data_IF_652806496174
#
_entry.id   IF_652806496174
#
_cell.length_a   1.000
_cell.length_b   1.000
_cell.length_c   1.000
_cell.angle_alpha   90.00
_cell.angle_beta   90.00
_cell.angle_gamma   90.00
#
_symmetry.space_group_name_H-M   'P 1'
#
loop_
_entity.id
_entity.type
_entity.pdbx_description
1 polymer ?
#
# COMPACT_ATOMS: atom_id res chain seq x y z
N UNK A 1 -3.13 49.86 48.57
CA UNK A 1 -3.13 48.24 48.33
C UNK A 1 -4.25 47.63 47.22
N UNK A 2 -3.88 46.64 46.81
CA UNK A 2 -4.70 45.73 46.13
C UNK A 2 -3.88 45.48 44.44
N UNK A 3 -3.15 44.40 44.64
CA UNK A 3 -2.39 44.36 43.30
C UNK A 3 -3.72 43.60 42.21
N UNK A 4 -3.92 43.42 41.20
CA UNK A 4 -4.43 42.66 39.77
C UNK A 4 -3.59 42.16 39.33
N UNK A 5 -3.63 41.06 38.98
CA UNK A 5 -2.72 40.24 37.94
C UNK A 5 -3.50 40.24 36.67
N UNK A 6 -3.43 40.43 35.45
CA UNK A 6 -3.78 39.75 34.14
C UNK A 6 -2.96 39.25 34.19
N UNK A 7 -3.19 37.62 34.39
CA UNK A 7 -2.61 36.61 33.55
C UNK A 7 -2.77 36.01 32.23
N UNK A 8 -2.27 36.27 30.63
CA UNK A 8 -2.18 36.21 29.68
C UNK A 8 -2.05 34.91 29.56
N UNK A 9 -2.42 33.16 29.67
CA UNK A 9 -1.54 32.06 29.10
C UNK A 9 -2.35 31.65 27.54
N UNK A 10 -1.04 31.75 26.97
CA UNK A 10 -1.29 31.53 25.09
C UNK A 10 -1.35 30.47 24.91
N UNK A 11 -2.10 30.56 24.17
CA UNK A 11 -2.36 29.05 22.99
C UNK A 11 -1.25 29.12 22.10
N UNK A 12 -0.24 28.11 22.19
CA UNK A 12 0.43 27.23 21.78
C UNK A 12 0.15 26.43 20.91
N UNK A 13 -0.71 27.04 19.72
CA UNK A 13 -0.62 26.10 18.88
C UNK A 13 0.45 25.07 17.69
N UNK A 14 1.11 24.40 18.41
CA UNK A 14 2.40 23.79 17.95
C UNK A 14 1.73 22.84 17.08
N UNK A 15 2.17 23.64 15.16
CA UNK A 15 2.17 23.36 14.08
C UNK A 15 2.93 22.13 14.24
N UNK A 16 2.04 20.79 13.60
CA UNK A 16 3.39 19.52 13.20
C UNK A 16 3.40 19.92 11.73
N UNK A 17 5.04 20.28 11.47
CA UNK A 17 5.95 20.20 10.23
C UNK A 17 6.78 18.78 10.38
N UNK A 18 6.17 17.91 10.21
CA UNK A 18 7.41 16.84 9.96
C UNK A 18 8.19 17.14 8.78
N UNK A 19 9.23 17.60 8.95
CA UNK A 19 10.08 17.89 8.00
C UNK A 19 10.97 16.58 6.71
N UNK A 20 10.30 16.08 6.52
CA UNK A 20 11.11 14.91 5.20
C UNK A 20 12.81 16.00 4.75
N UNK A 21 13.61 15.72 5.39
CA UNK A 21 14.52 15.84 4.36
C UNK A 21 14.97 15.23 3.07
N UNK A 22 14.71 15.59 1.89
CA UNK A 22 14.76 15.19 0.75
C UNK A 22 16.44 15.80 0.34
N UNK A 23 16.94 14.65 0.11
CA UNK A 23 18.66 14.77 -0.55
C UNK A 23 18.18 15.39 -2.00
N UNK A 24 18.77 16.53 -2.34
CA UNK A 24 18.37 16.88 -3.62
C UNK A 24 19.31 16.67 -4.45
N UNK A 25 19.12 15.74 -5.21
CA UNK A 25 19.92 15.71 -6.50
C UNK A 25 20.38 16.31 -7.73
N UNK A 26 21.60 17.29 -7.20
CA UNK A 26 21.76 18.48 -8.52
C UNK A 26 22.15 17.90 -9.63
N UNK A 27 21.08 17.62 -10.84
CA UNK A 27 21.24 18.16 -12.11
C UNK A 27 22.67 19.40 -11.93
N UNK A 28 24.15 18.97 -12.21
CA UNK A 28 24.57 20.03 -12.49
C UNK A 28 23.97 21.17 -13.51
N UNK A 29 23.67 22.34 -13.54
CA UNK A 29 22.91 23.58 -13.94
C UNK A 29 23.23 23.51 -15.49
N UNK A 30 24.20 22.39 -16.03
CA UNK A 30 24.59 22.42 -17.79
C UNK A 30 23.65 21.42 -17.97
N UNK A 31 23.02 20.16 -17.18
CA UNK A 31 22.03 19.11 -17.43
C UNK A 31 22.87 18.17 -18.51
N UNK A 32 24.05 17.80 -17.74
CA UNK A 32 25.18 16.57 -18.33
C UNK A 32 24.60 15.75 -17.37
N UNK A 33 24.08 14.50 -18.16
CA UNK A 33 23.55 12.91 -17.46
C UNK A 33 24.69 12.34 -17.22
N UNK A 34 25.32 12.59 -16.13
CA UNK A 34 26.93 12.08 -15.79
C UNK A 34 26.45 10.71 -15.22
N UNK A 35 26.67 9.72 -15.95
CA UNK A 35 26.13 7.68 -15.31
C UNK A 35 25.06 7.09 -15.74
N UNK A 36 24.43 7.85 -16.54
CA UNK A 36 23.09 7.05 -17.45
C UNK A 36 23.66 6.02 -18.49
N UNK A 37 23.19 5.02 -18.38
CA UNK A 37 23.44 4.01 -19.82
C UNK A 37 23.41 4.77 -20.82
N UNK A 38 24.23 4.97 -21.93
CA UNK A 38 23.97 5.53 -23.36
C UNK A 38 22.86 5.36 -24.20
N UNK A 39 22.28 4.36 -24.25
CA UNK A 39 20.63 4.18 -24.91
C UNK A 39 19.79 5.38 -24.32
N UNK A 40 19.89 5.33 -22.59
CA UNK A 40 18.93 6.36 -21.96
C UNK A 40 19.31 7.94 -22.13
N UNK A 41 20.48 8.10 -22.50
CA UNK A 41 20.84 9.38 -23.07
C UNK A 41 20.08 9.99 -24.46
N UNK A 42 20.59 8.88 -25.20
CA UNK A 42 19.47 8.69 -26.31
C UNK A 42 18.28 9.46 -26.71
N UNK A 43 17.33 8.45 -25.73
CA UNK A 43 15.93 8.46 -25.61
C UNK A 43 15.78 9.92 -24.74
N UNK A 44 16.96 10.71 -24.12
CA UNK A 44 16.48 11.99 -23.20
C UNK A 44 16.61 12.95 -24.17
N UNK A 45 17.21 12.59 -24.84
CA UNK A 45 17.70 13.52 -25.87
C UNK A 45 16.61 14.17 -27.09
N UNK A 46 15.74 12.76 -27.54
CA UNK A 46 14.69 12.60 -28.31
C UNK A 46 13.42 13.70 -27.68
N UNK A 47 13.23 13.03 -26.38
CA UNK A 47 12.30 13.20 -25.30
C UNK A 47 12.27 15.21 -24.77
N UNK A 48 13.58 14.95 -24.67
CA UNK A 48 13.63 16.54 -24.49
C UNK A 48 13.55 17.63 -25.76
N UNK A 49 13.83 17.07 -27.23
CA UNK A 49 13.54 17.49 -28.43
C UNK A 49 11.87 17.64 -28.66
N UNK A 50 11.61 16.57 -28.13
CA UNK A 50 9.74 16.77 -28.00
C UNK A 50 9.15 17.55 -26.90
N UNK A 51 9.76 17.36 -25.71
CA UNK A 51 9.14 18.46 -24.63
C UNK A 51 9.62 19.86 -25.51
N UNK A 52 10.04 20.85 -25.79
CA UNK A 52 10.93 21.72 -26.20
C UNK A 52 9.78 21.88 -26.60
N UNK A 53 9.32 21.16 -28.03
CA UNK A 53 8.19 21.45 -29.17
C UNK A 53 6.71 21.86 -28.07
N UNK A 54 7.00 21.22 -27.28
CA UNK A 54 5.18 21.44 -26.43
C UNK A 54 5.32 22.33 -25.31
N UNK A 55 6.41 23.47 -25.18
CA UNK A 55 6.42 24.24 -24.46
C UNK A 55 6.82 24.04 -23.04
N UNK A 56 7.13 22.04 -22.62
CA UNK A 56 7.44 21.66 -21.55
C UNK A 56 9.29 22.11 -20.80
N UNK A 57 9.03 21.72 -19.55
CA UNK A 57 10.53 22.04 -19.22
C UNK A 57 11.31 21.03 -19.17
N UNK A 58 12.41 20.59 -20.68
CA UNK A 58 13.12 19.84 -20.28
C UNK A 58 13.83 18.82 -19.59
N UNK A 59 14.15 19.85 -17.99
CA UNK A 59 14.80 19.21 -17.38
C UNK A 59 14.00 18.09 -16.71
N UNK A 60 12.44 18.82 -16.55
CA UNK A 60 11.76 17.98 -15.86
C UNK A 60 11.37 16.74 -16.74
N UNK A 61 11.15 16.57 -17.52
CA UNK A 61 11.22 15.18 -18.59
C UNK A 61 12.15 14.31 -18.52
N UNK A 62 13.34 15.08 -18.12
CA UNK A 62 14.24 14.04 -18.67
C UNK A 62 14.51 12.75 -17.46
N UNK A 63 14.17 13.61 -15.80
CA UNK A 63 14.40 12.78 -14.57
C UNK A 63 13.05 11.86 -14.63
N UNK A 64 12.09 12.54 -15.26
CA UNK A 64 10.88 11.70 -15.51
C UNK A 64 11.06 10.16 -16.38
N UNK A 65 12.01 10.84 -17.61
CA UNK A 65 12.04 9.47 -18.13
C UNK A 65 13.10 8.73 -17.53
N UNK A 66 14.46 9.18 -16.94
CA UNK A 66 15.38 8.34 -16.50
C UNK A 66 14.33 7.35 -14.91
N UNK A 67 13.62 8.17 -14.57
CA UNK A 67 13.22 7.35 -13.55
C UNK A 67 11.79 5.94 -13.74
N UNK A 68 11.71 6.40 -15.38
CA UNK A 68 10.69 5.38 -16.08
C UNK A 68 11.19 4.40 -16.11
N UNK A 69 12.50 4.39 -16.88
CA UNK A 69 13.49 4.00 -17.54
C UNK A 69 14.24 2.66 -16.90
N UNK A 70 14.37 2.99 -15.81
CA UNK A 70 14.80 1.97 -14.08
C UNK A 70 13.81 1.49 -14.06
N UNK A 71 12.94 1.82 -13.86
CA UNK A 71 11.74 1.00 -13.39
C UNK A 71 11.44 0.03 -14.21
N UNK A 72 11.62 0.17 -15.54
CA UNK A 72 11.22 -0.69 -16.56
C UNK A 72 12.37 -1.82 -16.26
N UNK A 73 14.15 -1.65 -16.46
CA UNK A 73 14.73 -2.29 -16.63
C UNK A 73 14.39 -3.31 -14.83
N UNK A 74 14.02 -2.34 -13.43
CA UNK A 74 13.89 -3.15 -12.68
C UNK A 74 12.24 -4.06 -12.66
N UNK A 75 11.61 -4.13 -14.07
CA UNK A 75 10.63 -4.83 -14.37
C UNK A 75 10.81 -6.39 -15.31
N UNK A 76 12.02 -5.82 -16.53
CA UNK A 76 12.54 -6.49 -16.72
C UNK A 76 13.63 -7.66 -16.25
N UNK A 77 13.76 -7.27 -15.34
CA UNK A 77 15.02 -7.92 -14.67
C UNK A 77 14.91 -9.64 -14.28
N UNK A 78 15.13 -10.10 -14.08
CA UNK A 78 15.66 -11.61 -13.64
C UNK A 78 15.11 -11.64 -11.77
N UNK A 79 15.90 -10.68 -11.47
CA UNK A 79 15.59 -10.24 -9.96
C UNK A 79 15.12 -8.79 -9.81
N UNK A 80 13.83 -8.60 -9.74
CA UNK A 80 13.75 -7.55 -10.19
C UNK A 80 14.13 -6.48 -8.38
N UNK A 81 14.46 -7.16 -7.23
CA UNK A 81 14.26 -6.78 -6.24
C UNK A 81 15.79 -6.25 -5.74
N UNK A 82 16.79 -6.96 -6.32
CA UNK A 82 18.36 -6.67 -6.66
C UNK A 82 18.23 -5.56 -7.72
N UNK A 83 17.32 -5.17 -8.56
CA UNK A 83 17.51 -4.36 -9.43
C UNK A 83 16.75 -2.99 -8.96
N UNK A 84 16.02 -3.12 -8.34
CA UNK A 84 15.40 -1.99 -7.33
C UNK A 84 15.98 -1.13 -6.76
N UNK A 85 16.81 -2.25 -5.66
CA UNK A 85 17.75 -1.88 -5.36
C UNK A 85 19.07 -0.94 -5.63
N UNK A 86 19.40 -1.50 -6.56
CA UNK A 86 20.62 -0.79 -7.69
C UNK A 86 20.41 0.02 -8.60
N UNK A 87 18.88 0.22 -8.98
CA UNK A 87 18.79 1.31 -9.96
C UNK A 87 17.58 2.70 -9.49
N UNK A 88 16.94 1.71 -8.38
CA UNK A 88 15.95 3.03 -8.35
C UNK A 88 16.89 4.25 -7.19
N UNK A 89 18.17 3.90 -6.83
CA UNK A 89 18.71 4.58 -6.32
C UNK A 89 18.00 5.79 -4.66
N UNK A 90 16.86 4.63 -4.45
CA UNK A 90 16.32 5.41 -3.27
C UNK A 90 16.68 4.96 -2.37
N UNK A 91 16.26 5.55 -1.24
CA UNK A 91 16.56 5.46 0.60
C UNK A 91 15.59 4.34 0.43
N UNK A 92 15.36 2.97 0.94
CA UNK A 92 15.25 2.17 0.99
C UNK A 92 13.52 2.47 1.93
N UNK A 93 12.23 3.04 1.14
CA UNK A 93 11.35 4.11 1.93
C UNK A 93 10.59 2.86 3.15
N UNK A 94 10.58 1.43 2.91
CA UNK A 94 10.03 0.51 3.91
C UNK A 94 10.46 -0.81 3.44
N UNK A 95 10.62 -1.65 4.40
CA UNK A 95 10.47 -2.95 4.62
C UNK A 95 9.22 -3.47 5.52
N UNK A 96 8.29 -4.01 5.29
CA UNK A 96 7.18 -4.56 6.43
C UNK A 96 8.07 -6.14 6.46
N UNK A 97 8.16 -5.86 7.91
CA UNK A 97 8.43 -7.25 8.61
C UNK A 97 8.00 -8.53 7.81
N UNK A 98 8.53 -9.83 7.81
CA UNK A 98 8.22 -10.85 7.24
C UNK A 98 6.92 -11.38 8.62
N UNK A 99 6.08 -11.71 8.08
CA UNK A 99 4.94 -12.34 8.80
C UNK A 99 5.21 -13.57 8.40
N UNK A 100 4.72 -14.22 9.72
CA UNK A 100 4.86 -16.04 9.63
C UNK A 100 4.51 -17.05 8.67
N UNK A 101 3.71 -16.31 7.86
CA UNK A 101 3.15 -17.12 6.97
C UNK A 101 4.40 -17.08 5.59
N UNK A 102 5.44 -16.28 5.87
CA UNK A 102 6.71 -15.91 5.12
C UNK A 102 6.42 -14.87 3.99
N UNK A 103 5.19 -14.03 4.10
CA UNK A 103 5.14 -12.98 3.30
C UNK A 103 5.88 -11.81 3.54
N UNK A 104 6.20 -11.11 2.99
CA UNK A 104 6.88 -9.44 3.22
C UNK A 104 6.75 -8.55 1.90
N UNK A 105 6.57 -7.25 2.16
CA UNK A 105 6.81 -6.65 0.97
C UNK A 105 8.31 -5.49 1.08
N UNK A 106 8.66 -4.97 0.24
CA UNK A 106 9.79 -3.75 0.03
C UNK A 106 9.06 -2.97 -0.82
N UNK A 107 9.29 -1.76 -0.42
CA UNK A 107 8.45 -0.56 -1.00
C UNK A 107 9.91 0.71 -1.35
N UNK A 108 10.22 0.48 -2.74
CA UNK A 108 10.77 1.87 -2.87
C UNK A 108 9.99 3.22 -3.57
N UNK A 109 10.41 4.27 -3.62
CA UNK A 109 10.15 5.39 -3.88
C UNK A 109 11.16 5.99 -4.86
N UNK A 110 10.71 6.72 -6.13
CA UNK A 110 11.39 6.51 -7.21
C UNK A 110 10.94 8.52 -7.49
N UNK A 111 11.44 9.65 -7.48
CA UNK A 111 10.61 11.17 -7.68
C UNK A 111 11.71 11.86 -8.20
N UNK A 112 11.08 11.69 -9.40
CA UNK A 112 11.56 12.95 -10.25
C UNK A 112 11.09 14.39 -10.01
N UNK A 113 11.34 15.33 -11.29
CA UNK A 113 10.79 16.63 -10.52
C UNK A 113 9.10 16.64 -10.69
N UNK A 114 8.63 16.02 -11.68
CA UNK A 114 7.39 16.44 -11.38
C UNK A 114 6.27 14.85 -11.44
N UNK A 115 7.15 13.74 -11.89
CA UNK A 115 6.97 12.32 -11.31
C UNK A 115 6.96 11.81 -10.05
N UNK A 116 6.25 11.22 -9.48
CA UNK A 116 6.49 10.07 -8.16
C UNK A 116 6.01 9.03 -7.97
N UNK A 117 6.71 7.63 -8.31
CA UNK A 117 6.44 6.62 -8.55
C UNK A 117 6.79 5.97 -7.13
N UNK A 118 6.40 4.97 -6.84
CA UNK A 118 6.30 4.09 -5.98
C UNK A 118 6.12 2.59 -6.40
N UNK A 119 7.32 1.31 -5.89
CA UNK A 119 7.23 0.50 -6.82
C UNK A 119 7.40 -0.71 -4.70
N UNK A 120 6.39 -1.44 -5.09
CA UNK A 120 6.34 -2.29 -3.99
C UNK A 120 6.57 -3.85 -4.66
N UNK A 121 7.24 -4.69 -3.66
CA UNK A 121 7.47 -6.11 -4.40
C UNK A 121 7.17 -7.21 -2.98
N UNK A 122 5.85 -7.99 -3.36
CA UNK A 122 5.63 -8.79 -2.13
C UNK A 122 6.50 -10.15 -2.24
N UNK A 123 6.82 -10.76 -1.28
CA UNK A 123 7.69 -11.96 -1.10
C UNK A 123 6.53 -13.03 -0.56
N UNK A 124 7.17 -14.17 -0.75
CA UNK A 124 6.51 -15.20 -0.30
C UNK A 124 7.97 -16.45 0.42
N UNK A 125 7.93 -16.39 1.09
CA UNK A 125 9.52 -17.53 1.70
C UNK A 125 10.82 -16.98 0.85
N UNK A 126 10.64 -15.65 0.46
CA UNK A 126 11.70 -15.16 -0.19
C UNK A 126 11.85 -15.12 -1.69
N UNK A 127 10.86 -15.71 -1.82
CA UNK A 127 10.34 -15.69 -3.34
C UNK A 127 10.03 -14.52 -3.88
N UNK A 128 10.15 -13.81 -4.83
CA UNK A 128 8.98 -12.54 -5.52
C UNK A 128 7.41 -13.42 -5.93
N UNK A 129 6.81 -12.95 -5.21
CA UNK A 129 5.39 -13.46 -5.09
C UNK A 129 4.49 -12.54 -6.58
N UNK A 130 5.26 -11.09 -6.60
CA UNK A 130 4.79 -10.13 -7.43
C UNK A 130 5.15 -9.18 -7.05
N UNK A 131 4.68 -7.71 -7.61
CA UNK A 131 4.63 -6.39 -7.45
C UNK A 131 3.71 -5.27 -7.87
N UNK A 132 3.79 -4.14 -7.91
CA UNK A 132 2.76 -3.54 -8.17
C UNK A 132 3.79 -1.90 -8.25
N UNK A 133 3.55 -1.48 -9.53
CA UNK A 133 4.37 0.10 -9.32
C UNK A 133 2.99 0.85 -9.71
N UNK A 134 3.12 2.26 -9.03
CA UNK A 134 2.03 3.03 -9.31
C UNK A 134 2.88 4.58 -9.00
N UNK A 135 2.74 5.50 -10.39
CA UNK A 135 3.65 6.35 -10.69
C UNK A 135 2.25 7.62 -11.07
N UNK A 136 2.71 8.68 -10.37
CA UNK A 136 1.66 10.12 -10.57
C UNK A 136 2.49 10.86 -11.82
N UNK A 137 1.83 11.44 -12.70
CA UNK A 137 2.01 12.88 -13.55
C UNK A 137 1.59 12.47 -14.79
N UNK A 138 1.79 13.43 -15.61
CA UNK A 138 0.46 14.12 -16.57
C UNK A 138 0.55 13.04 -17.51
N UNK A 139 -0.67 12.85 -17.92
CA UNK A 139 -1.34 11.52 -18.87
C UNK A 139 -0.45 11.48 -19.93
N UNK A 140 -0.29 12.84 -20.59
CA UNK A 140 0.79 12.73 -22.04
C UNK A 140 2.11 11.89 -21.75
N UNK A 141 2.89 11.94 -20.58
CA UNK A 141 3.96 11.06 -19.84
C UNK A 141 3.89 9.81 -20.22
N UNK A 142 2.52 9.32 -19.72
CA UNK A 142 2.78 7.72 -19.53
C UNK A 142 2.06 7.41 -21.00
N UNK A 143 1.45 7.83 -21.77
CA UNK A 143 0.95 7.25 -23.36
C UNK A 143 2.14 6.67 -24.26
N UNK A 144 2.75 7.77 -24.24
CA UNK A 144 4.00 6.92 -24.86
C UNK A 144 4.83 5.91 -24.09
N UNK A 145 4.84 5.49 -22.95
CA UNK A 145 5.54 4.38 -22.76
C UNK A 145 4.76 3.10 -22.08
N UNK A 146 3.51 2.91 -22.26
CA UNK A 146 1.91 1.95 -22.25
C UNK A 146 2.61 0.75 -22.97
N UNK A 147 2.96 1.06 -24.46
CA UNK A 147 3.15 -0.36 -25.11
C UNK A 147 4.39 -1.41 -24.70
N UNK A 148 5.29 -0.74 -24.03
CA UNK A 148 6.31 -1.68 -23.37
C UNK A 148 6.09 -2.26 -22.14
N UNK A 149 5.05 -1.45 -21.42
CA UNK A 149 5.07 -1.74 -19.96
C UNK A 149 3.77 -3.32 -20.05
N UNK A 150 2.86 -3.05 -21.55
CA UNK A 150 1.59 -3.83 -21.56
C UNK A 150 2.65 -5.68 -22.10
N UNK A 151 3.75 -5.18 -21.96
CA UNK A 151 4.95 -6.89 -22.53
C UNK A 151 5.01 -7.18 -20.92
N UNK A 152 5.35 -6.70 -19.98
CA UNK A 152 5.71 -7.21 -18.68
C UNK A 152 4.97 -7.44 -17.32
N UNK A 153 3.14 -6.94 -18.10
CA UNK A 153 2.24 -6.64 -16.90
C UNK A 153 0.98 -7.43 -17.06
N UNK A 154 0.87 -7.71 -15.52
CA UNK A 154 -0.41 -8.85 -15.56
C UNK A 154 -1.56 -7.69 -15.88
N UNK A 155 -1.43 -6.96 -15.05
CA UNK A 155 -2.50 -5.20 -15.10
C UNK A 155 -1.98 -4.52 -15.13
N UNK A 156 -2.51 -3.32 -16.28
CA UNK A 156 -1.86 -1.87 -16.72
C UNK A 156 -3.71 -1.21 -16.04
N UNK A 157 -3.42 0.00 -14.88
CA UNK A 157 -4.84 0.81 -15.01
C UNK A 157 -4.12 2.19 -14.90
N UNK A 158 -5.01 2.86 -15.59
CA UNK A 158 -4.84 4.45 -15.63
C UNK A 158 -5.89 4.66 -15.36
N UNK A 159 -5.65 6.07 -14.23
CA UNK A 159 -6.59 6.63 -13.62
C UNK A 159 -6.44 8.27 -13.17
N UNK A 160 -6.88 9.10 -14.14
CA UNK A 160 -6.54 10.25 -14.25
C UNK A 160 -5.03 10.62 -14.86
N UNK A 161 -4.32 10.96 -13.42
CA UNK A 161 -2.43 11.44 -13.56
C UNK A 161 -1.74 10.13 -13.34
N UNK A 162 -2.55 9.01 -12.75
CA UNK A 162 -1.77 7.63 -12.10
C UNK A 162 -1.73 6.74 -13.03
N UNK A 163 -0.65 6.75 -13.43
CA UNK A 163 -0.13 4.53 -14.20
C UNK A 163 0.03 3.51 -13.05
N UNK A 164 -1.02 3.00 -13.08
CA UNK A 164 -0.28 1.95 -11.94
C UNK A 164 -0.47 0.38 -13.09
N UNK A 165 1.01 -0.51 -12.46
CA UNK A 165 1.09 -1.38 -13.29
C UNK A 165 1.09 -2.41 -11.93
N UNK A 166 0.52 -3.91 -12.53
CA UNK A 166 1.05 -5.03 -11.51
C UNK A 166 1.10 -6.41 -12.03
N UNK A 167 2.71 -6.86 -11.80
CA UNK A 167 2.67 -8.31 -11.92
C UNK A 167 2.72 -9.17 -10.88
N UNK A 168 2.92 -10.88 -11.68
CA UNK A 168 2.72 -11.79 -10.74
C UNK A 168 3.62 -12.85 -11.38
N UNK A 169 3.70 -14.12 -9.99
CA UNK A 169 4.25 -15.17 -10.80
C UNK A 169 3.41 -16.62 -10.33
N UNK A 170 3.05 -16.99 -11.07
CA UNK A 170 1.67 -17.52 -10.83
C UNK A 170 2.07 -19.12 -9.83
N UNK A 171 3.14 -19.16 -10.37
CA UNK A 171 3.30 -20.66 -9.09
C UNK A 171 4.03 -20.54 -7.86
N UNK A 172 4.53 -19.03 -7.44
CA UNK A 172 4.98 -18.43 -6.18
C UNK A 172 3.42 -18.53 -5.41
N UNK A 173 2.82 -17.83 -6.39
CA UNK A 173 1.47 -17.43 -6.01
C UNK A 173 0.48 -18.49 -5.53
N UNK A 174 0.48 -19.83 -6.56
CA UNK A 174 0.14 -20.83 -5.98
C UNK A 174 0.45 -21.76 -4.69
N UNK A 175 1.86 -21.44 -4.46
CA UNK A 175 2.52 -22.29 -3.23
C UNK A 175 1.97 -21.01 -2.11
N UNK A 176 1.68 -19.67 -2.46
CA UNK A 176 1.07 -18.76 -1.18
C UNK A 176 0.07 -19.22 -1.05
N UNK A 177 -0.81 -19.38 -1.57
CA UNK A 177 -2.29 -19.76 -1.47
C UNK A 177 -2.64 -21.22 -0.95
N UNK A 178 -2.14 -22.08 -1.33
CA UNK A 178 -1.75 -23.23 -0.77
C UNK A 178 -1.68 -23.28 0.48
N UNK A 179 -0.62 -22.89 1.17
CA UNK A 179 -0.06 -22.90 2.40
C UNK A 179 -1.31 -22.04 3.41
N UNK A 180 -1.73 -20.82 2.79
CA UNK A 180 -2.56 -19.53 3.33
C UNK A 180 -3.77 -20.67 3.52
N UNK A 181 -4.24 -21.06 2.82
CA UNK A 181 -5.26 -22.30 2.92
C UNK A 181 -5.52 -23.29 3.59
N UNK A 182 -3.92 -23.75 4.02
CA UNK A 182 -3.82 -24.82 4.87
C UNK A 182 -3.96 -24.70 6.55
N UNK A 183 -3.35 -23.36 6.22
CA UNK A 183 -2.98 -22.35 7.71
C UNK A 183 -4.55 -21.68 8.46
N UNK A 184 -5.00 -21.27 7.50
CA UNK A 184 -6.44 -19.99 7.41
C UNK A 184 -7.64 -20.95 7.09
N UNK A 185 -7.39 -21.96 6.48
CA UNK A 185 -8.48 -22.32 6.08
C UNK A 185 -9.07 -21.84 4.30
N UNK A 186 -9.46 -22.35 3.33
CA UNK A 186 -9.87 -22.33 2.01
C UNK A 186 -10.87 -21.32 1.75
N UNK A 187 -10.53 -20.63 0.95
CA UNK A 187 -11.73 -18.92 0.29
C UNK A 187 -12.40 -20.28 0.01
N UNK A 188 -13.71 -20.10 -0.31
CA UNK A 188 -14.93 -20.67 -0.88
C UNK A 188 -15.19 -19.25 -1.95
N UNK A 189 -15.49 -20.24 -3.02
CA UNK A 189 -16.18 -19.41 -4.47
C UNK A 189 -17.40 -19.34 -3.27
N UNK A 190 -17.39 -17.62 -3.40
CA UNK A 190 -19.33 -16.90 -3.01
C UNK A 190 -19.45 -15.46 -3.96
N UNK A 191 -20.82 -15.76 -4.70
CA UNK A 191 -21.30 -14.49 -5.36
C UNK A 191 -20.72 -13.63 -4.20
N UNK A 192 -20.71 -12.32 -5.52
CA UNK A 192 -20.23 -11.22 -5.21
C UNK A 192 -21.25 -10.21 -5.64
N UNK A 193 -21.73 -9.15 -4.74
CA UNK A 193 -22.90 -8.56 -5.63
C UNK A 193 -21.91 -7.64 -6.19
N UNK A 194 -22.39 -7.13 -7.35
CA UNK A 194 -21.95 -6.17 -8.20
C UNK A 194 -21.36 -4.71 -7.44
N UNK A 195 -22.10 -4.27 -6.38
CA UNK A 195 -22.46 -3.04 -5.57
C UNK A 195 -21.32 -3.24 -4.38
N UNK A 196 -20.85 -4.66 -3.84
CA UNK A 196 -19.96 -4.89 -3.16
C UNK A 196 -19.12 -5.26 -3.58
N UNK A 197 -18.50 -5.43 -5.02
CA UNK A 197 -17.16 -6.29 -5.81
C UNK A 197 -15.63 -4.88 -5.19
N UNK A 198 -16.49 -3.97 -5.21
CA UNK A 198 -14.88 -3.42 -5.08
C UNK A 198 -14.67 -3.21 -3.69
N UNK A 199 -15.72 -3.10 -2.84
CA UNK A 199 -15.50 -3.47 -1.42
C UNK A 199 -14.34 -4.51 -1.12
N UNK A 200 -15.02 -5.89 -1.61
CA UNK A 200 -14.23 -6.71 -1.45
C UNK A 200 -13.05 -6.84 -2.10
N UNK A 201 -13.44 -6.48 -3.35
CA UNK A 201 -11.03 -6.44 -4.02
C UNK A 201 -10.85 -5.65 -3.46
N UNK A 202 -10.78 -4.96 -3.04
CA UNK A 202 -10.29 -3.96 -2.08
C UNK A 202 -9.66 -4.58 -0.50
N UNK A 203 -10.32 -5.16 0.30
CA UNK A 203 -9.93 -6.29 1.19
C UNK A 203 -9.43 -7.60 0.66
N UNK A 204 -9.53 -8.11 -0.69
CA UNK A 204 -8.52 -9.27 -1.08
C UNK A 204 -7.70 -8.83 -1.94
N UNK A 205 -7.47 -7.51 -2.35
CA UNK A 205 -6.23 -7.44 -3.08
C UNK A 205 -5.21 -8.01 -2.68
N UNK A 206 -4.22 -8.54 -3.18
CA UNK A 206 -3.05 -9.05 -2.61
C UNK A 206 -2.03 -7.89 -2.22
N UNK A 207 -1.85 -7.19 -2.97
CA UNK A 207 -1.22 -6.23 -3.13
C UNK A 207 -1.91 -4.19 -2.83
N UNK A 208 -2.82 -4.73 -2.30
CA UNK A 208 -3.89 -3.43 -1.41
C UNK A 208 -2.81 -2.87 -0.01
N UNK A 209 -2.21 -2.24 -0.20
CA UNK A 209 -1.76 -1.69 1.51
C UNK A 209 -2.11 -0.93 2.36
N UNK A 210 -3.36 -1.86 2.68
CA UNK A 210 -4.07 -1.27 3.74
C UNK A 210 -3.52 -1.59 4.93
N UNK A 211 -3.87 -0.59 5.58
CA UNK A 211 -3.66 0.11 7.35
C UNK A 211 -4.45 -0.54 7.68
N UNK A 212 -3.99 -1.21 8.90
CA UNK A 212 -5.08 -1.55 9.89
C UNK A 212 -6.03 -0.45 11.04
N UNK A 213 -7.25 0.12 10.64
CA UNK A 213 -7.33 1.20 11.59
C UNK A 213 -8.80 0.94 10.67
N UNK A 214 -9.79 1.75 11.37
CA UNK A 214 -11.23 2.59 10.84
C UNK A 214 -11.29 3.86 10.38
N UNK A 215 -10.41 4.46 10.96
CA UNK A 215 -10.22 5.87 10.57
C UNK A 215 -8.69 6.07 11.04
N UNK A 216 -8.24 7.22 10.02
CA UNK A 216 -6.99 7.94 10.50
C UNK A 216 -6.64 9.01 10.53
N UNK A 217 -6.05 9.91 11.29
CA UNK A 217 -5.33 11.15 11.40
C UNK A 217 -6.70 12.23 11.82
N UNK A 218 -6.65 13.31 11.84
CA UNK A 218 -7.47 14.45 12.13
C UNK A 218 -8.52 14.66 11.29
N UNK A 219 -9.85 14.19 11.29
CA UNK A 219 -11.11 14.23 10.18
C UNK A 219 -11.78 13.35 9.66
N UNK A 220 -11.34 12.05 10.91
CA UNK A 220 -12.29 10.90 10.92
C UNK A 220 -12.25 10.24 9.29
N UNK A 221 -11.63 10.75 8.44
CA UNK A 221 -11.51 9.67 6.60
C UNK A 221 -11.25 8.82 7.18
N UNK A 222 -12.12 7.68 6.66
CA UNK A 222 -12.29 6.09 6.89
C UNK A 222 -11.08 5.61 6.09
N UNK A 223 -10.57 4.78 6.83
CA UNK A 223 -9.17 4.02 5.80
C UNK A 223 -9.95 3.36 4.70
N UNK A 224 -9.36 3.47 3.27
CA UNK A 224 -9.96 2.32 2.20
C UNK A 224 -10.59 0.92 2.47
N UNK A 225 -9.60 -0.20 3.80
CA UNK A 225 -10.01 -1.03 4.54
C UNK A 225 -11.32 -0.68 4.84
N UNK A 226 -10.78 0.23 5.87
CA UNK A 226 -12.21 0.63 6.65
C UNK A 226 -13.31 0.63 5.97
N UNK A 227 -13.24 1.52 5.26
CA UNK A 227 -14.75 1.74 4.63
C UNK A 227 -15.24 0.61 3.59
N UNK A 228 -13.93 0.09 3.44
CA UNK A 228 -14.52 -1.66 2.49
C UNK A 228 -15.24 -2.46 3.56
N UNK A 229 -14.83 -2.51 4.81
CA UNK A 229 -15.26 -3.66 5.98
C UNK A 229 -16.43 -3.14 6.40
N UNK A 230 -16.31 -1.82 6.41
CA UNK A 230 -17.98 -1.36 6.47
C UNK A 230 -18.87 -1.71 5.68
N UNK A 231 -18.82 -1.65 4.14
CA UNK A 231 -19.31 -1.96 3.52
C UNK A 231 -20.32 -3.14 3.49
N UNK A 232 -19.03 -4.04 3.78
CA UNK A 232 -19.50 -5.46 3.78
C UNK A 232 -20.34 -6.15 5.29
N UNK A 233 -19.87 -5.24 6.15
CA UNK A 233 -21.12 -5.40 7.56
C UNK A 233 -22.54 -4.51 7.39
N UNK A 234 -22.31 -3.50 6.98
CA UNK A 234 -23.54 -2.79 6.90
C UNK A 234 -24.55 -3.84 5.54
N UNK A 235 -24.32 -4.26 4.86
CA UNK A 235 -25.04 -4.94 3.77
C UNK A 235 -25.09 -6.78 4.58
N UNK A 236 -24.69 -6.75 5.49
CA UNK A 236 -24.82 -7.72 6.65
C UNK A 236 -24.34 -9.70 5.66
N UNK A 237 -23.32 -8.72 4.88
CA UNK A 237 -22.91 -9.98 4.38
C UNK A 237 -21.18 -10.55 4.94
N UNK A 238 -21.73 -11.43 5.99
CA UNK A 238 -20.81 -12.35 6.83
C UNK A 238 -19.99 -13.10 6.18
N UNK A 239 -20.94 -13.93 5.19
CA UNK A 239 -20.15 -15.11 4.65
C UNK A 239 -18.85 -14.17 3.46
N UNK A 240 -18.85 -12.91 2.58
CA UNK A 240 -17.76 -12.28 2.36
C UNK A 240 -16.69 -12.10 3.25
N UNK A 241 -17.20 -11.42 4.46
CA UNK A 241 -16.34 -11.20 5.63
C UNK A 241 -15.55 -12.16 5.62
N UNK A 242 -15.61 -13.38 6.10
CA UNK A 242 -15.09 -14.66 6.00
C UNK A 242 -14.46 -14.72 5.28
N UNK A 243 -14.87 -14.82 3.92
CA UNK A 243 -13.40 -15.15 2.81
C UNK A 243 -12.55 -14.05 2.71
N UNK A 244 -13.00 -12.93 3.14
CA UNK A 244 -11.28 -11.96 3.59
C UNK A 244 -10.71 -12.68 4.66
N UNK A 245 -11.65 -12.80 5.48
CA UNK A 245 -11.05 -13.60 6.66
C UNK A 245 -9.72 -14.50 6.33
N UNK A 246 -10.11 -15.16 5.38
CA UNK A 246 -9.06 -16.43 4.69
C UNK A 246 -8.31 -16.03 3.31
N UNK A 247 -8.52 -14.69 3.05
CA UNK A 247 -8.02 -14.09 1.84
C UNK A 247 -6.65 -13.51 1.44
N UNK A 248 -5.87 -13.14 0.53
CA UNK A 248 -4.45 -12.71 0.67
C UNK A 248 -4.00 -11.99 1.10
N UNK A 249 -5.03 -10.28 1.42
CA UNK A 249 -4.69 -9.47 1.88
C UNK A 249 -4.59 -9.18 3.30
N UNK A 250 -3.44 -9.07 3.87
CA UNK A 250 -3.14 -9.20 5.80
C UNK A 250 -3.74 -8.16 6.19
N UNK A 251 -3.55 -6.93 6.26
CA UNK A 251 -4.66 -5.97 6.47
C UNK A 251 -6.06 -6.37 6.39
N UNK A 252 -6.70 -6.66 5.08
CA UNK A 252 -7.98 -7.10 4.83
C UNK A 252 -8.51 -8.59 6.11
N UNK A 253 -7.49 -9.29 5.96
CA UNK A 253 -7.93 -10.20 6.84
C UNK A 253 -7.67 -9.64 8.63
N UNK A 254 -7.32 -9.13 9.03
CA UNK A 254 -7.24 -8.53 10.45
C UNK A 254 -8.39 -7.31 10.40
N UNK A 255 -8.85 -6.55 9.35
CA UNK A 255 -9.77 -5.77 9.57
C UNK A 255 -11.68 -7.00 9.71
N UNK A 256 -11.43 -7.71 8.67
CA UNK A 256 -12.29 -8.98 8.81
C UNK A 256 -12.61 -9.52 10.42
N UNK A 257 -11.33 -9.84 10.59
CA UNK A 257 -11.20 -10.68 12.30
C UNK A 257 -11.73 -9.50 12.96
N UNK A 258 -11.54 -8.35 13.10
CA UNK A 258 -11.77 -7.20 13.86
C UNK A 258 -13.41 -7.48 13.98
N UNK A 259 -13.78 -7.27 12.97
CA UNK A 259 -15.79 -7.08 12.63
C UNK A 259 -16.31 -8.52 12.58
N UNK A 260 -16.01 -9.68 12.84
CA UNK A 260 -16.53 -10.70 13.54
C UNK A 260 -16.61 -10.83 14.76
N UNK A 261 -15.38 -10.24 15.59
CA UNK A 261 -15.20 -10.22 16.74
C UNK A 261 -16.37 -9.23 17.54
N UNK A 262 -16.21 -7.89 16.61
CA UNK A 262 -17.40 -6.59 17.20
C UNK A 262 -18.73 -7.18 16.92
N UNK A 263 -18.92 -7.97 15.89
CA UNK A 263 -20.60 -8.59 15.94
C UNK A 263 -21.07 -9.08 16.35
N UNK A 264 -19.99 -9.86 17.06
CA UNK A 264 -20.09 -11.49 17.71
C UNK A 264 -20.70 -12.78 17.15
N UNK A 265 -20.25 -11.98 15.65
CA UNK A 265 -20.91 -13.28 14.52
C UNK A 265 -19.71 -14.37 14.40
N UNK A 266 -18.47 -14.44 14.70
CA UNK A 266 -16.93 -15.71 15.06
C UNK A 266 -18.05 -16.82 14.94
N UNK A 267 -17.86 -17.75 14.50
CA UNK A 267 -18.06 -19.04 14.67
C UNK A 267 -16.76 -19.85 15.24
N UNK A 268 -17.05 -21.04 15.69
CA UNK A 268 -15.65 -22.13 15.59
C UNK A 268 -14.85 -21.80 14.68
N UNK A 269 -14.80 -22.14 13.44
CA UNK A 269 -14.02 -22.28 12.68
C UNK A 269 -13.24 -20.76 12.81
N UNK A 270 -13.95 -19.63 12.59
CA UNK A 270 -13.26 -18.40 12.15
C UNK A 270 -12.63 -18.22 13.51
N UNK A 271 -13.11 -18.41 14.94
CA UNK A 271 -12.10 -18.27 15.97
C UNK A 271 -10.72 -18.61 15.98
N UNK A 272 -10.73 -19.91 15.15
CA UNK A 272 -9.64 -20.97 15.21
C UNK A 272 -8.34 -20.05 14.37
N UNK A 273 -9.43 -19.31 13.39
CA UNK A 273 -8.46 -18.90 12.41
C UNK A 273 -8.31 -17.29 12.89
N UNK A 274 -8.85 -16.97 13.57
CA UNK A 274 -8.38 -15.65 14.46
C UNK A 274 -7.18 -15.52 15.44
N UNK A 275 -7.17 -16.69 16.34
CA UNK A 275 -6.15 -17.17 17.02
C UNK A 275 -4.84 -17.49 16.06
N UNK A 276 -5.22 -18.73 14.72
CA UNK A 276 -3.85 -18.67 14.09
C UNK A 276 -3.52 -17.30 13.51
N UNK A 277 -4.32 -16.21 12.95
CA UNK A 277 -3.72 -14.75 12.86
C UNK A 277 -2.83 -14.44 13.46
N UNK A 278 -3.46 -14.18 14.88
CA UNK A 278 -2.72 -13.35 16.07
C UNK A 278 -1.10 -14.19 16.22
N UNK A 279 -0.85 -15.60 15.91
CA UNK A 279 0.42 -16.24 15.23
C UNK A 279 1.04 -15.71 14.05
N UNK A 280 0.25 -15.63 13.39
CA UNK A 280 1.08 -15.61 11.85
C UNK A 280 1.08 -13.95 12.03
N UNK A 281 0.85 -13.24 12.41
CA UNK A 281 1.07 -11.86 12.08
C UNK A 281 1.23 -10.86 13.03
N UNK A 282 2.13 -11.47 13.84
CA UNK A 282 2.44 -10.26 14.96
C UNK A 282 2.51 -8.72 15.04
N UNK A 283 2.95 -8.17 13.78
CA UNK A 283 3.12 -6.40 13.75
C UNK A 283 2.18 -6.47 12.48
N UNK A 284 1.67 -5.47 12.24
CA UNK A 284 1.08 -4.62 11.20
C UNK A 284 1.17 -3.17 11.42
N UNK A 285 1.02 -2.60 9.95
CA UNK A 285 0.90 -1.06 10.02
C UNK A 285 -0.42 -0.69 10.66
N UNK A 286 -0.58 -0.10 11.81
CA UNK A 286 -1.66 0.80 11.75
C UNK A 286 -1.97 1.89 12.00
N UNK A 287 -2.95 2.64 12.31
CA UNK A 287 -3.34 3.96 12.32
C UNK A 287 -4.17 4.23 13.72
N UNK A 288 -3.77 4.61 14.58
CA UNK A 288 -4.41 5.75 15.72
C UNK A 288 -4.19 6.99 15.78
N UNK A 289 -5.30 7.24 15.49
CA UNK A 289 -5.28 8.98 14.96
C UNK A 289 -4.32 9.84 14.61
N UNK A 290 -3.05 10.51 14.80
CA UNK A 290 -2.37 10.92 14.24
C UNK A 290 -0.89 10.19 14.07
N UNK A 291 -0.71 8.94 14.36
CA UNK A 291 0.28 8.27 15.04
C UNK A 291 0.01 6.90 13.82
N UNK A 292 0.94 6.61 12.85
CA UNK A 292 0.93 5.95 12.23
C UNK A 292 1.99 4.94 12.12
N UNK A 293 2.37 3.45 12.50
CA UNK A 293 2.90 3.02 12.69
C UNK A 293 3.17 1.54 13.08
N UNK A 294 4.19 0.06 13.44
CA UNK A 294 3.93 -0.79 13.08
C UNK A 294 3.13 -1.25 14.79
N UNK A 295 2.17 -2.34 14.91
CA UNK A 295 1.32 -2.67 15.92
C UNK A 295 1.13 -4.23 16.15
N UNK A 296 1.10 -4.28 17.16
CA UNK A 296 1.16 -5.82 17.70
C UNK A 296 -0.93 -6.26 17.82
N UNK A 297 -0.52 -7.38 16.63
CA UNK A 297 -2.13 -7.75 16.42
C UNK A 297 -2.73 -8.52 17.45
N UNK A 298 -2.30 -8.88 18.46
CA UNK A 298 -3.02 -9.27 19.66
C UNK A 298 -3.56 -8.20 20.37
N UNK A 299 -2.79 -7.66 20.82
CA UNK A 299 -3.61 -6.20 21.70
C UNK A 299 -4.90 -5.95 20.84
N UNK A 300 -4.26 -5.54 19.77
CA UNK A 300 -5.37 -4.68 18.90
C UNK A 300 -7.01 -5.92 18.47
N UNK A 301 -6.91 -6.70 18.23
CA UNK A 301 -8.19 -7.96 18.77
C UNK A 301 -8.62 -7.88 19.99
N UNK A 302 -7.87 -8.04 20.84
CA UNK A 302 -8.19 -7.86 22.39
C UNK A 302 -9.02 -6.44 23.00
N UNK A 303 -8.75 -5.20 22.26
CA UNK A 303 -9.13 -4.27 22.13
C UNK A 303 -10.80 -4.54 21.32
N UNK A 304 -10.63 -4.95 20.68
CA UNK A 304 -12.34 -5.44 19.64
C UNK A 304 -12.79 -6.41 20.85
N UNK A 305 -12.34 -7.36 21.43
CA UNK A 305 -13.31 -8.29 21.96
C UNK A 305 -13.89 -7.19 23.36
N UNK A 306 -13.30 -6.49 23.86
CA UNK A 306 -13.34 -5.25 25.35
C UNK A 306 -14.49 -4.27 24.75
N UNK A 307 -14.16 -4.18 23.60
CA UNK A 307 -15.27 -3.10 23.34
C UNK A 307 -16.35 -3.79 22.67
N UNK A 308 -16.79 -5.35 22.21
CA UNK A 308 -17.63 -5.93 22.11
C UNK A 308 -18.93 -6.17 23.25
N UNK A 309 -17.85 -6.67 24.82
CA UNK A 309 -18.45 -6.91 25.68
C UNK A 309 -18.81 -5.38 26.45
N UNK A 310 -18.26 -4.59 26.07
CA UNK A 310 -18.80 -2.95 26.36
C UNK A 310 -20.25 -2.80 26.15
N UNK A 311 -20.34 -3.36 24.61
CA UNK A 311 -21.26 -2.97 23.98
C UNK A 311 -22.53 -4.04 24.67
N UNK A 312 -22.65 -5.16 24.61
CA UNK A 312 -23.31 -5.95 25.09
C UNK A 312 -24.03 -5.37 26.61
N UNK A 313 -22.53 -5.37 27.76
CA UNK A 313 -23.29 -4.95 29.34
C UNK A 313 -24.00 -3.59 29.11
N UNK A 314 -23.71 -2.75 28.24
CA UNK A 314 -24.78 -1.51 27.80
C UNK A 314 -26.09 -1.43 27.60
N UNK A 315 -26.65 -2.38 26.76
CA UNK A 315 -27.61 -3.08 26.29
C UNK A 315 -28.93 -3.62 27.05
N UNK A 316 -27.77 -4.55 28.22
CA UNK A 316 -28.72 -5.16 29.18
C UNK A 316 -29.59 -3.79 29.70
N UNK A 317 -30.97 -4.27 30.20
CA UNK A 317 -31.74 -3.47 30.74
C UNK A 317 -31.71 -3.17 31.97
#
# INVERSE_FOLDING_TARGET
>A
MGRLRNAVIGALGTLCVAGAGYTKWRLDTRGESRGLPADVEIEAEDLRERALANGLDPTRLAYDVVAIKRLEQVLASADPVQAATELLDGKFSRESQKDALGTSTRSWRAAGASLGCGFTVAFYSGKTLGWVASCGGEKETWSAALPEYERHVVKLTVRGDRLQAEGTFPDVVERADAERARLLGKVKSTEVPFALRQAYETLTSRFAPLVFARSCGKGDGETPGGAAIKALADAQRLDLIRQVLRGPNEGGRLLAAEELILQGAANEADSQTIAQLRLLTPVVESCSGCSRGPSEVGPLLDQAETIRTQRVSRKAP
#
